data_IF_341412029568
#
_entry.id   IF_341412029568
#
_cell.length_a   1.000
_cell.length_b   1.000
_cell.length_c   1.000
_cell.angle_alpha   90.00
_cell.angle_beta   90.00
_cell.angle_gamma   90.00
#
_symmetry.space_group_name_H-M   'P 1'
#
loop_
_entity.id
_entity.type
_entity.pdbx_description
1 polymer ?
#
# COMPACT_ATOMS: atom_id res chain seq x y z
N UNK A 1 -7.75 -15.60 12.29
CA UNK A 1 -8.85 -15.38 13.02
C UNK A 1 -10.00 -14.71 12.12
N UNK A 2 -10.96 -14.69 12.14
CA UNK A 2 -12.37 -14.43 11.79
C UNK A 2 -12.51 -13.39 12.53
N UNK A 3 -12.91 -12.60 11.85
CA UNK A 3 -13.46 -10.74 12.42
C UNK A 3 -14.46 -10.58 12.05
N UNK A 4 -15.44 -11.39 11.03
CA UNK A 4 -16.58 -11.32 10.62
C UNK A 4 -17.75 -11.84 11.70
N UNK A 5 -17.66 -12.18 12.73
CA UNK A 5 -18.46 -12.35 13.51
C UNK A 5 -19.68 -13.52 13.17
N UNK A 6 -20.76 -13.88 13.70
CA UNK A 6 -21.58 -14.89 13.86
C UNK A 6 -23.07 -14.53 12.88
N UNK A 7 -23.77 -13.37 12.85
CA UNK A 7 -24.77 -12.92 13.14
C UNK A 7 -25.57 -12.03 11.99
N UNK A 8 -24.51 -10.31 11.52
CA UNK A 8 -25.22 -9.81 10.79
C UNK A 8 -25.03 -9.44 9.32
N UNK A 9 -25.86 -9.73 8.64
CA UNK A 9 -26.40 -9.92 7.12
C UNK A 9 -26.50 -8.50 6.33
N UNK A 10 -26.37 -7.38 6.93
CA UNK A 10 -26.91 -6.12 6.58
C UNK A 10 -25.31 -5.10 5.72
N UNK A 11 -24.13 -5.82 6.52
CA UNK A 11 -23.22 -4.99 5.83
C UNK A 11 -22.80 -4.93 4.44
N UNK A 12 -22.86 -4.02 3.72
CA UNK A 12 -22.97 -3.89 2.24
C UNK A 12 -21.52 -3.09 1.88
N UNK A 13 -20.32 -3.19 2.89
CA UNK A 13 -19.23 -2.46 2.59
C UNK A 13 -18.37 -3.58 2.74
N UNK A 14 -17.46 -4.33 2.26
CA UNK A 14 -16.33 -5.09 2.11
C UNK A 14 -15.17 -4.05 2.24
N UNK A 15 -14.27 -4.22 3.47
CA UNK A 15 -12.89 -3.54 3.70
C UNK A 15 -11.45 -4.62 3.45
N UNK A 16 -10.96 -4.73 2.54
CA UNK A 16 -9.47 -5.63 2.36
C UNK A 16 -8.57 -5.20 3.04
N UNK A 17 -8.01 -6.02 3.74
CA UNK A 17 -6.60 -5.97 4.72
C UNK A 17 -5.86 -6.90 3.91
N UNK A 18 -4.56 -6.32 3.69
CA UNK A 18 -3.21 -7.11 2.49
C UNK A 18 -2.24 -6.43 3.50
N UNK A 19 -1.46 -7.62 4.00
CA UNK A 19 -0.21 -7.42 4.36
C UNK A 19 0.97 -7.55 3.52
N UNK A 20 2.17 -7.14 3.97
CA UNK A 20 3.60 -6.86 3.86
C UNK A 20 4.39 -8.25 2.96
N UNK A 21 5.51 -8.10 2.41
CA UNK A 21 7.02 -8.87 2.97
C UNK A 21 7.44 -9.89 4.02
N UNK A 22 7.12 -10.60 4.44
CA UNK A 22 7.40 -11.49 5.38
C UNK A 22 5.93 -11.60 6.25
N UNK A 23 5.06 -11.40 5.77
CA UNK A 23 4.22 -10.90 6.89
C UNK A 23 3.21 -12.14 6.60
N UNK A 24 1.88 -12.30 7.04
CA UNK A 24 0.79 -13.37 7.52
C UNK A 24 -0.47 -12.18 7.33
N UNK A 25 -1.79 -12.78 7.99
CA UNK A 25 -2.88 -11.94 8.27
C UNK A 25 -2.51 -11.74 9.89
N UNK A 26 -1.94 -11.95 10.72
CA UNK A 26 -1.73 -12.03 12.51
C UNK A 26 -1.07 -10.27 12.24
N UNK A 27 -0.30 -9.97 11.15
CA UNK A 27 0.24 -8.66 11.18
C UNK A 27 -0.81 -7.44 11.20
N UNK A 28 -1.72 -7.77 10.34
CA UNK A 28 -3.07 -7.09 10.32
C UNK A 28 -4.10 -7.06 11.80
N UNK A 29 -3.77 -7.94 12.71
CA UNK A 29 -4.97 -7.98 13.82
C UNK A 29 -5.20 -6.55 14.92
N UNK A 30 -4.40 -5.55 14.65
CA UNK A 30 -4.72 -4.40 15.54
C UNK A 30 -5.11 -3.69 14.93
N UNK A 31 -5.04 -3.75 13.65
CA UNK A 31 -5.93 -3.11 12.34
C UNK A 31 -7.39 -3.45 12.47
N UNK A 32 -7.43 -5.02 11.96
CA UNK A 32 -8.80 -5.50 11.89
C UNK A 32 -9.37 -5.20 13.74
N UNK A 33 -8.99 -5.53 14.50
CA UNK A 33 -9.47 -4.75 15.95
C UNK A 33 -9.74 -3.81 15.84
N UNK A 34 -9.29 -2.86 15.52
CA UNK A 34 -9.78 -1.29 15.51
C UNK A 34 -10.52 -1.03 14.70
N UNK A 35 -10.79 -1.23 13.46
CA UNK A 35 -11.88 -1.25 12.49
C UNK A 35 -13.28 -2.08 13.17
N UNK A 36 -13.09 -3.21 13.81
CA UNK A 36 -14.04 -4.03 14.18
C UNK A 36 -14.58 -2.81 15.86
N UNK A 37 -13.32 -2.28 16.26
CA UNK A 37 -13.97 -1.22 17.42
C UNK A 37 -14.84 -0.02 17.07
N UNK A 38 -14.88 0.13 15.96
CA UNK A 38 -15.08 1.43 15.83
C UNK A 38 -16.11 1.10 14.20
N UNK A 39 -16.44 -0.04 14.08
CA UNK A 39 -17.29 -0.36 13.07
C UNK A 39 -18.10 -1.89 13.72
N UNK A 40 -19.40 -1.60 14.13
CA UNK A 40 -20.10 -3.04 13.80
C UNK A 40 -20.27 -4.24 12.66
N UNK A 41 -20.90 -5.04 12.64
CA UNK A 41 -20.84 -6.43 12.28
C UNK A 41 -21.59 -6.05 11.11
N UNK A 42 -22.93 -5.43 11.48
CA UNK A 42 -23.36 -5.07 10.20
C UNK A 42 -23.50 -3.88 9.65
N UNK A 43 -22.47 -2.62 9.66
CA UNK A 43 -21.64 -2.28 8.67
C UNK A 43 -20.85 -2.37 8.03
N UNK A 44 -19.64 -2.91 7.97
CA UNK A 44 -18.98 -3.65 7.86
C UNK A 44 -17.90 -5.45 7.76
N UNK A 45 -17.87 -5.66 6.62
CA UNK A 45 -16.92 -7.20 6.19
C UNK A 45 -15.60 -6.78 6.35
N UNK A 46 -15.08 -7.73 7.09
CA UNK A 46 -13.58 -7.64 6.87
C UNK A 46 -12.65 -8.73 6.54
N UNK A 47 -12.05 -8.37 4.89
CA UNK A 47 -11.46 -10.00 4.49
C UNK A 47 -10.61 -9.11 5.06
N UNK A 48 -9.57 -10.33 5.45
CA UNK A 48 -7.90 -10.34 5.81
C UNK A 48 -7.25 -11.35 4.71
N UNK A 49 -6.49 -10.46 3.81
CA UNK A 49 -5.88 -11.33 2.45
C UNK A 49 -4.81 -12.22 3.53
N UNK A 50 -5.01 -14.04 2.89
CA UNK A 50 -4.47 -14.90 3.99
C UNK A 50 -3.03 -15.44 2.98
N UNK A 51 -3.95 -15.50 1.42
CA UNK A 51 -3.12 -16.25 0.61
C UNK A 51 -1.71 -15.87 0.17
N UNK A 52 -1.41 -14.61 0.53
CA UNK A 52 0.12 -14.21 0.31
C UNK A 52 0.96 -14.16 1.58
N UNK A 53 0.56 -15.17 2.46
CA UNK A 53 1.21 -15.81 3.79
C UNK A 53 2.49 -16.40 3.57
N UNK A 54 3.64 -16.05 4.27
CA UNK A 54 5.01 -16.98 4.36
C UNK A 54 6.33 -16.72 3.31
N UNK A 55 6.25 -18.05 2.78
CA UNK A 55 6.99 -17.78 1.58
C UNK A 55 6.26 -17.43 -0.21
N UNK A 56 4.75 -17.37 0.21
CA UNK A 56 4.02 -16.96 -0.72
C UNK A 56 4.69 -15.36 -0.93
N UNK A 57 4.86 -14.67 -0.31
CA UNK A 57 5.44 -13.30 -0.25
C UNK A 57 6.72 -13.48 -1.22
N UNK A 58 7.27 -13.78 -1.56
CA UNK A 58 8.29 -13.51 -2.41
C UNK A 58 7.69 -13.97 -4.09
N UNK A 59 6.71 -14.34 -4.12
CA UNK A 59 6.47 -14.53 -5.67
C UNK A 59 5.84 -13.36 -6.68
N UNK A 60 6.08 -11.95 -5.73
CA UNK A 60 6.12 -10.91 -6.37
C UNK A 60 4.67 -10.54 -6.43
N UNK A 61 4.71 -9.00 -6.50
CA UNK A 61 3.30 -8.43 -7.01
C UNK A 61 2.10 -8.97 -7.79
N UNK A 62 2.71 -9.30 -9.01
CA UNK A 62 1.63 -9.49 -9.81
C UNK A 62 0.72 -11.14 -9.17
N UNK A 63 1.60 -11.75 -8.76
CA UNK A 63 1.21 -13.49 -8.54
C UNK A 63 0.66 -12.82 -7.31
N UNK A 64 0.84 -11.69 -6.43
CA UNK A 64 0.06 -11.70 -5.24
C UNK A 64 -0.72 -10.87 -4.83
N UNK A 65 -1.15 -10.15 -6.48
CA UNK A 65 -2.32 -9.48 -6.59
C UNK A 65 -3.65 -10.34 -7.12
N UNK A 66 -3.28 -11.02 -8.07
CA UNK A 66 -4.09 -12.33 -8.65
C UNK A 66 -4.80 -12.86 -7.39
N UNK A 67 -4.39 -13.57 -6.43
CA UNK A 67 -4.57 -13.93 -5.21
C UNK A 67 -5.19 -13.13 -4.74
N UNK A 68 -5.21 -11.60 -4.00
CA UNK A 68 -5.71 -10.99 -3.77
C UNK A 68 -7.57 -10.69 -4.41
N UNK A 69 -7.45 -10.76 -5.57
CA UNK A 69 -8.21 -10.61 -6.34
C UNK A 69 -9.62 -11.80 -6.43
N UNK A 70 -8.46 -13.08 -6.99
CA UNK A 70 -9.42 -14.26 -6.03
C UNK A 70 -9.98 -14.35 -5.08
N UNK A 71 -9.41 -13.56 -3.77
CA UNK A 71 -10.18 -13.62 -2.62
C UNK A 71 -11.02 -12.93 -2.59
N UNK A 72 -10.81 -11.67 -3.02
CA UNK A 72 -11.87 -10.71 -3.22
C UNK A 72 -13.36 -10.90 -3.67
N UNK A 73 -13.31 -11.60 -5.16
CA UNK A 73 -14.11 -12.47 -5.66
C UNK A 73 -14.69 -13.44 -5.38
N UNK A 74 -14.20 -14.69 -4.46
CA UNK A 74 -14.48 -15.71 -3.94
C UNK A 74 -15.16 -15.27 -2.35
N UNK A 75 -14.93 -13.99 -1.92
CA UNK A 75 -15.19 -14.14 -0.70
C UNK A 75 -17.20 -12.90 -0.83
N UNK A 76 -16.86 -11.90 -2.08
CA UNK A 76 -18.70 -11.91 -2.35
C UNK A 76 -19.08 -12.67 -2.66
N UNK A 77 -18.84 -13.44 -3.98
CA UNK A 77 -19.34 -14.91 -4.47
C UNK A 77 -20.05 -15.42 -3.13
N UNK A 78 -19.82 -16.03 -1.84
CA UNK A 78 -19.79 -16.56 -0.86
C UNK A 78 -20.99 -15.51 0.03
N UNK A 79 -20.22 -14.05 0.23
CA UNK A 79 -21.42 -13.61 0.86
C UNK A 79 -22.91 -13.39 0.10
N UNK A 80 -22.72 -13.75 -1.16
CA UNK A 80 -23.87 -13.25 -2.03
C UNK A 80 -24.81 -15.05 -1.94
N UNK A 81 -24.15 -15.74 -2.45
CA UNK A 81 -24.99 -16.88 -1.86
C UNK A 81 -25.42 -17.03 -0.12
N UNK A 82 -25.05 -16.42 0.49
CA UNK A 82 -25.11 -16.40 2.23
C UNK A 82 -26.45 -15.10 1.89
N UNK A 83 -26.91 -14.83 1.27
CA UNK A 83 -28.04 -13.61 0.64
C UNK A 83 -27.51 -12.35 1.59
N UNK A 84 -26.40 -11.79 1.55
CA UNK A 84 -25.20 -10.49 1.36
C UNK A 84 -25.45 -9.53 0.46
N UNK A 85 -25.45 -9.13 -0.12
CA UNK A 85 -24.70 -8.11 -1.23
C UNK A 85 -24.32 -6.95 -0.76
N UNK A 86 -22.89 -7.02 -1.26
CA UNK A 86 -21.87 -6.31 -1.30
C UNK A 86 -21.45 -5.15 -2.52
N UNK A 87 -22.15 -3.54 -1.98
CA UNK A 87 -22.23 -2.58 -2.80
C UNK A 87 -20.87 -1.34 -2.43
N UNK A 88 -20.34 -1.64 -1.90
CA UNK A 88 -18.97 -0.33 -1.90
C UNK A 88 -17.96 -1.87 -1.12
N UNK A 89 -16.77 -1.25 -1.86
CA UNK A 89 -15.44 -1.48 -1.07
C UNK A 89 -14.22 -1.12 -0.60
N UNK A 90 -13.51 -1.37 -0.02
CA UNK A 90 -12.27 -0.42 0.61
C UNK A 90 -11.19 -1.63 0.46
N UNK A 91 -9.96 -1.01 0.05
CA UNK A 91 -8.25 -2.06 0.12
C UNK A 91 -7.80 -0.98 1.00
N UNK A 92 -7.24 -1.53 2.15
CA UNK A 92 -5.93 -1.35 2.86
C UNK A 92 -4.96 -2.44 2.61
N UNK A 93 -3.80 -1.61 2.78
CA UNK A 93 -2.80 -2.07 2.42
C UNK A 93 -1.43 -2.10 3.16
N UNK A 94 -0.47 -2.80 3.64
CA UNK A 94 0.58 -2.37 4.63
C UNK A 94 2.42 -2.59 3.58
N UNK A 95 2.80 -2.43 3.94
CA UNK A 95 4.27 -2.61 2.69
C UNK A 95 3.96 -3.15 1.49
N UNK A 96 4.42 -3.97 1.30
CA UNK A 96 4.37 -4.81 -0.36
C UNK A 96 2.72 -5.12 -0.17
N UNK A 97 2.02 -4.91 0.50
CA UNK A 97 0.40 -5.31 0.28
C UNK A 97 -0.09 -4.18 -0.23
N UNK A 98 0.62 -2.84 -0.14
CA UNK A 98 -0.35 -1.34 -0.92
C UNK A 98 0.03 -2.10 -2.43
N UNK A 99 1.34 -2.33 -2.84
CA UNK A 99 1.81 -2.82 -4.45
C UNK A 99 1.07 -3.80 -4.83
N UNK A 100 0.67 -4.96 -4.23
CA UNK A 100 0.02 -5.86 -4.39
C UNK A 100 -1.66 -5.06 -4.46
N UNK A 101 -2.53 -4.70 -4.02
CA UNK A 101 -3.75 -3.94 -3.80
C UNK A 101 -3.47 -3.42 -4.94
N UNK A 102 -2.64 -2.55 -5.03
CA UNK A 102 -2.74 -1.73 -6.89
C UNK A 102 -3.06 -2.59 -8.26
N UNK A 103 -1.88 -3.61 -7.94
CA UNK A 103 -2.43 -4.50 -8.67
C UNK A 103 -3.59 -5.32 -8.90
N UNK A 104 -4.38 -5.94 -7.80
CA UNK A 104 -5.35 -6.11 -7.84
C UNK A 104 -6.59 -5.54 -8.04
N UNK A 105 -6.71 -4.35 -7.93
CA UNK A 105 -7.41 -2.69 -8.00
C UNK A 105 -7.58 -3.20 -9.68
N UNK A 106 -6.57 -3.00 -10.16
CA UNK A 106 -6.42 -2.93 -11.86
C UNK A 106 -7.05 -4.38 -12.84
N UNK A 107 -7.08 -5.27 -11.92
CA UNK A 107 -7.72 -6.65 -12.22
C UNK A 107 -9.20 -6.64 -12.22
N UNK A 108 -9.70 -6.27 -10.79
CA UNK A 108 -11.07 -6.15 -10.69
C UNK A 108 -11.44 -5.09 -11.16
N UNK A 109 -10.93 -3.59 -11.78
CA UNK A 109 -11.61 -3.03 -12.81
C UNK A 109 -11.36 -3.69 -14.08
N UNK A 110 -10.70 -4.27 -14.56
CA UNK A 110 -10.72 -4.68 -15.93
C UNK A 110 -11.56 -5.75 -15.99
N UNK A 111 -12.59 -6.46 -14.92
CA UNK A 111 -13.68 -7.55 -15.07
C UNK A 111 -15.09 -7.01 -14.61
N UNK A 112 -14.70 -5.96 -14.75
CA UNK A 112 -16.19 -4.85 -14.26
C UNK A 112 -16.58 -4.85 -12.89
N UNK A 113 -15.69 -5.34 -12.12
CA UNK A 113 -16.24 -5.42 -10.33
C UNK A 113 -16.83 -3.69 -10.05
N UNK A 114 -16.19 -2.77 -10.80
CA UNK A 114 -16.27 -1.31 -10.14
C UNK A 114 -17.84 -0.68 -10.73
N UNK A 115 -18.25 -1.22 -11.52
CA UNK A 115 -19.57 -0.88 -12.30
C UNK A 115 -20.66 -1.15 -11.83
N UNK A 116 -20.62 -2.29 -10.29
CA UNK A 116 -21.74 -2.73 -9.55
C UNK A 116 -21.13 -2.39 -8.00
N UNK A 117 -20.09 -2.24 -7.68
CA UNK A 117 -19.18 -1.95 -6.52
C UNK A 117 -18.71 -0.71 -6.25
N UNK A 118 -19.03 -0.13 -6.10
CA UNK A 118 -18.48 1.50 -5.55
C UNK A 118 -17.63 1.31 -4.84
N UNK A 119 -16.05 1.61 -5.44
CA UNK A 119 -14.81 1.65 -4.83
C UNK A 119 -14.68 3.11 -4.10
N UNK A 120 -14.22 2.82 -2.45
CA UNK A 120 -14.45 4.19 -1.85
C UNK A 120 -13.27 4.87 -1.29
N UNK A 121 -12.63 3.50 -0.21
CA UNK A 121 -10.98 4.52 -0.01
C UNK A 121 -10.29 2.63 -0.32
N UNK A 122 -8.84 3.98 -0.93
CA UNK A 122 -7.79 3.18 -0.87
C UNK A 122 -6.54 3.55 -0.20
N UNK A 123 -6.24 2.96 0.84
CA UNK A 123 -5.47 3.15 2.13
C UNK A 123 -4.16 2.55 2.42
N UNK A 124 -2.75 3.27 2.20
CA UNK A 124 -1.66 2.07 2.16
C UNK A 124 -0.57 3.08 3.54
N UNK A 125 0.12 1.89 4.02
CA UNK A 125 0.78 2.45 5.26
C UNK A 125 2.21 1.89 5.15
N UNK A 126 3.55 2.46 4.66
CA UNK A 126 4.20 2.48 4.72
C UNK A 126 4.89 1.35 3.32
N UNK A 127 3.98 1.75 2.08
CA UNK A 127 3.93 1.10 1.20
C UNK A 127 5.10 2.12 0.23
N UNK A 128 5.55 0.90 -0.05
CA UNK A 128 7.16 1.63 -1.70
C UNK A 128 6.79 1.31 -2.57
N UNK A 129 5.62 2.79 -3.05
CA UNK A 129 5.03 3.46 -4.21
C UNK A 129 6.43 3.32 -5.13
N UNK A 130 7.66 3.68 -5.08
CA UNK A 130 8.54 4.15 -5.87
C UNK A 130 9.03 3.01 -6.00
N UNK A 131 9.37 2.06 -5.10
CA UNK A 131 10.54 0.60 -5.10
C UNK A 131 10.94 1.08 -3.71
N UNK A 132 12.05 0.53 -3.58
CA UNK A 132 12.70 0.47 -2.07
C UNK A 132 14.83 1.03 -2.97
N UNK A 133 14.77 1.24 -3.63
CA UNK A 133 16.02 1.83 -4.04
C UNK A 133 16.46 3.17 -3.42
N UNK A 134 17.91 3.43 -2.34
CA UNK A 134 17.94 4.08 -1.71
C UNK A 134 19.29 4.89 -2.01
N UNK A 135 18.94 6.46 -2.49
CA UNK A 135 20.19 6.81 -3.22
C UNK A 135 21.04 7.37 -2.10
N UNK A 136 20.98 7.31 -0.69
CA UNK A 136 22.30 7.14 0.65
C UNK A 136 23.32 6.27 0.19
N UNK A 137 24.25 7.17 -0.08
CA UNK A 137 25.88 6.44 -0.19
C UNK A 137 26.01 5.75 1.34
N UNK A 138 26.45 4.56 1.62
CA UNK A 138 26.69 3.76 2.83
C UNK A 138 26.75 2.49 1.97
N UNK A 139 27.74 1.34 3.02
CA UNK A 139 27.86 0.12 2.95
C UNK A 139 27.06 -0.67 3.03
N UNK A 140 25.85 -0.62 4.05
CA UNK A 140 24.72 -1.14 4.81
C UNK A 140 23.74 -0.94 3.00
N UNK A 141 23.33 0.35 3.08
CA UNK A 141 22.68 0.84 1.51
C UNK A 141 23.16 -0.15 0.35
N UNK A 142 24.14 -0.01 0.10
CA UNK A 142 24.84 -0.73 -0.99
C UNK A 142 24.65 -2.26 -0.90
N UNK A 143 24.97 -3.19 0.57
CA UNK A 143 24.73 -4.06 0.33
C UNK A 143 22.98 -4.36 -0.04
N UNK A 144 22.07 -4.02 0.61
CA UNK A 144 20.71 -3.46 0.55
C UNK A 144 20.46 -3.33 -0.95
N UNK A 145 21.02 -2.82 -1.44
CA UNK A 145 20.72 -2.12 -3.07
C UNK A 145 21.17 -3.48 -4.03
N UNK A 146 22.00 -4.34 -4.13
CA UNK A 146 22.72 -5.35 -4.51
C UNK A 146 22.59 -6.55 -3.97
N UNK A 147 22.38 -7.35 -3.05
CA UNK A 147 21.77 -8.21 -2.35
C UNK A 147 20.47 -8.33 -2.07
N UNK A 148 20.00 -7.37 -1.86
CA UNK A 148 18.24 -7.41 -1.16
C UNK A 148 17.38 -7.60 -2.55
N UNK A 149 17.84 -6.49 -3.80
CA UNK A 149 17.42 -7.16 -4.51
C UNK A 149 17.83 -8.35 -4.97
N UNK A 150 18.50 -9.37 -4.67
CA UNK A 150 18.19 -10.73 -5.48
C UNK A 150 17.98 -11.95 -4.50
N UNK A 151 17.85 -11.49 -3.23
CA UNK A 151 17.39 -12.71 -2.04
C UNK A 151 15.95 -12.74 -1.98
N UNK A 152 15.13 -11.67 -1.97
CA UNK A 152 14.14 -11.56 -2.06
C UNK A 152 13.06 -12.30 -3.32
N UNK A 153 13.66 -12.85 -4.88
CA UNK A 153 12.89 -13.57 -5.87
C UNK A 153 12.38 -12.51 -6.15
N UNK A 154 10.83 -13.13 -6.95
CA UNK A 154 10.36 -12.01 -7.59
C UNK A 154 9.95 -10.38 -7.25
N UNK A 155 9.61 -10.59 -5.72
CA UNK A 155 9.09 -9.30 -5.07
C UNK A 155 10.29 -8.58 -4.95
N UNK A 156 11.69 -9.07 -4.80
CA UNK A 156 12.80 -8.24 -4.65
C UNK A 156 12.64 -7.75 -5.91
N UNK A 157 12.87 -8.12 -7.18
CA UNK A 157 13.51 -7.78 -8.20
C UNK A 157 12.19 -6.53 -8.46
N UNK A 158 11.13 -6.69 -8.23
CA UNK A 158 9.88 -5.60 -8.55
C UNK A 158 10.21 -4.60 -7.81
N UNK A 159 10.35 -4.86 -6.75
CA UNK A 159 10.67 -3.61 -5.21
C UNK A 159 11.94 -2.85 -5.99
N UNK A 160 12.92 -3.17 -6.22
CA UNK A 160 14.02 -2.82 -7.05
C UNK A 160 13.62 -2.81 -8.16
N UNK A 161 13.01 -2.67 -8.90
CA UNK A 161 12.83 -2.25 -10.13
C UNK A 161 13.85 -3.15 -11.35
N UNK A 162 14.49 -4.22 -11.19
CA UNK A 162 15.02 -4.54 -12.11
C UNK A 162 14.43 -5.94 -12.79
N UNK A 163 13.16 -6.08 -13.09
CA UNK A 163 12.13 -6.74 -13.02
C UNK A 163 12.30 -6.46 -15.01
N UNK A 164 11.23 -7.40 -15.70
CA UNK A 164 10.86 -6.62 -16.90
C UNK A 164 9.21 -7.30 -16.78
N UNK A 165 8.18 -6.43 -16.90
CA UNK A 165 7.27 -7.33 -16.57
C UNK A 165 6.26 -7.54 -18.24
N UNK A 166 6.15 -8.57 -18.12
CA UNK A 166 5.78 -9.45 -19.35
C UNK A 166 6.61 -9.13 -20.84
N UNK A 167 5.97 -8.52 -21.70
CA UNK A 167 6.21 -8.30 -23.33
C UNK A 167 6.85 -6.32 -22.90
N UNK A 168 6.40 -6.05 -21.84
CA UNK A 168 6.11 -4.21 -22.22
C UNK A 168 7.64 -3.55 -21.78
N UNK A 169 8.82 -4.87 -21.85
CA UNK A 169 10.31 -4.29 -21.45
C UNK A 169 10.53 -3.39 -20.42
N UNK A 170 9.12 -3.07 -19.49
CA UNK A 170 9.35 -1.96 -18.53
C UNK A 170 9.04 -2.70 -17.34
N UNK A 171 10.18 -1.92 -16.04
CA UNK A 171 9.46 -2.45 -14.38
C UNK A 171 8.15 -2.66 -14.43
N UNK A 172 7.59 -3.40 -13.32
CA UNK A 172 6.07 -3.47 -12.74
C UNK A 172 5.56 -2.48 -12.37
N UNK A 173 6.75 -1.95 -11.37
CA UNK A 173 6.25 -0.72 -10.80
C UNK A 173 5.82 0.48 -11.24
N UNK A 174 6.94 0.64 -13.23
CA UNK A 174 6.55 1.50 -13.43
C UNK A 174 5.17 1.53 -14.70
N UNK A 175 4.72 -0.02 -15.26
CA UNK A 175 3.12 -0.49 -15.45
C UNK A 175 2.24 0.13 -14.63
N UNK A 176 2.55 -0.08 -13.05
CA UNK A 176 1.36 0.26 -12.50
C UNK A 176 1.58 2.03 -12.07
N UNK A 177 2.08 2.42 -12.15
CA UNK A 177 2.42 4.21 -12.51
C UNK A 177 2.07 5.00 -13.37
N UNK A 178 1.38 3.97 -14.73
CA UNK A 178 1.51 4.35 -15.88
C UNK A 178 -0.63 4.71 -16.20
N UNK A 179 -0.27 5.83 -16.64
CA UNK A 179 -1.48 6.48 -16.61
C UNK A 179 -2.78 5.91 -17.23
N UNK A 180 -2.54 5.02 -18.54
CA UNK A 180 -3.42 4.32 -19.48
C UNK A 180 -3.55 2.85 -18.93
N UNK A 181 -2.41 2.34 -17.85
CA UNK A 181 -2.74 1.17 -17.44
C UNK A 181 -4.12 0.72 -16.65
N UNK A 182 -4.78 -0.76 -16.87
CA UNK A 182 -5.91 -0.78 -15.87
C UNK A 182 -5.57 -0.43 -14.28
N UNK A 183 -4.40 -0.26 -13.56
CA UNK A 183 -4.31 -0.40 -12.81
C UNK A 183 -4.49 0.86 -12.23
N UNK A 184 -3.59 2.07 -13.12
CA UNK A 184 -4.42 3.76 -12.82
C UNK A 184 -5.63 3.89 -12.53
N UNK A 185 -5.88 3.34 -13.86
CA UNK A 185 -7.33 3.45 -14.39
C UNK A 185 -8.68 3.18 -13.34
N UNK A 186 -8.26 1.99 -12.82
CA UNK A 186 -8.78 1.43 -11.84
C UNK A 186 -8.70 1.97 -10.36
N UNK A 187 -7.84 2.12 -9.72
CA UNK A 187 -7.46 3.05 -8.57
C UNK A 187 -8.19 4.44 -8.95
N UNK A 188 -8.24 5.15 -10.07
CA UNK A 188 -8.78 5.88 -9.84
C UNK A 188 -9.90 6.05 -9.62
N UNK A 189 -10.62 5.20 -9.54
CA UNK A 189 -12.57 5.13 -9.50
C UNK A 189 -12.73 5.54 -7.88
N UNK A 190 -11.70 4.49 -7.18
CA UNK A 190 -12.04 5.25 -6.09
C UNK A 190 -12.17 6.54 -5.28
N UNK A 191 -13.01 7.06 -4.36
CA UNK A 191 -13.20 8.01 -4.02
C UNK A 191 -12.16 8.75 -2.99
N UNK A 192 -11.42 8.34 -2.10
CA UNK A 192 -10.38 8.52 -1.72
C UNK A 192 -9.38 7.67 -1.56
N UNK A 193 -8.17 8.23 -1.85
CA UNK A 193 -6.81 7.97 -1.77
C UNK A 193 -6.09 8.11 -1.10
N UNK A 194 -5.46 7.80 0.27
CA UNK A 194 -4.53 7.62 1.12
C UNK A 194 -3.03 7.74 1.20
N UNK A 195 -2.06 7.68 1.54
CA UNK A 195 -1.10 7.29 1.56
C UNK A 195 -0.51 7.54 2.85
N UNK A 196 -0.09 6.57 4.07
CA UNK A 196 0.45 6.64 5.18
C UNK A 196 2.58 6.85 5.26
N UNK A 197 2.77 7.56 5.54
CA UNK A 197 4.83 7.28 5.25
C UNK A 197 5.09 7.64 6.83
N UNK A 198 5.90 6.29 6.77
CA UNK A 198 6.53 6.54 8.09
C UNK A 198 7.77 7.82 7.81
N UNK A 199 7.51 8.73 8.93
CA UNK A 199 9.10 9.56 9.03
C UNK A 199 10.29 9.38 10.37
N UNK A 200 9.90 8.32 10.84
CA UNK A 200 10.90 7.64 11.72
C UNK A 200 10.99 6.18 11.80
N UNK A 201 11.73 5.34 12.51
CA UNK A 201 12.34 3.89 12.45
C UNK A 201 11.84 3.11 11.68
N UNK A 202 11.20 3.61 10.01
CA UNK A 202 11.51 3.12 8.75
C UNK A 202 12.92 2.54 8.02
N UNK A 203 13.23 1.54 8.30
CA UNK A 203 14.56 1.20 7.67
C UNK A 203 14.86 0.43 6.66
N UNK A 204 13.47 0.17 6.16
CA UNK A 204 13.09 -1.08 4.59
C UNK A 204 12.46 -0.02 3.88
N UNK A 205 11.49 1.20 3.87
CA UNK A 205 10.75 1.60 3.53
C UNK A 205 10.77 2.83 3.23
N UNK A 206 12.26 3.94 2.93
CA UNK A 206 12.35 5.59 3.01
C UNK A 206 10.76 5.90 2.41
N UNK A 207 11.11 7.48 3.54
CA UNK A 207 10.11 8.74 3.14
C UNK A 207 9.66 8.81 1.62
N UNK A 208 10.89 9.06 0.71
CA UNK A 208 10.77 9.36 -0.35
C UNK A 208 10.00 8.66 -1.42
N UNK A 209 10.20 7.19 -1.23
CA UNK A 209 9.20 5.88 -2.10
C UNK A 209 7.45 5.68 -1.68
N UNK A 210 7.37 6.42 0.22
CA UNK A 210 6.16 5.49 0.66
C UNK A 210 5.44 6.96 0.54
N UNK A 211 6.12 7.92 0.23
CA UNK A 211 5.62 9.26 0.61
C UNK A 211 5.31 9.69 -0.73
N UNK A 212 6.14 8.99 -1.66
CA UNK A 212 5.65 9.57 -3.03
C UNK A 212 6.45 11.05 -2.97
N UNK A 213 7.26 11.67 -2.61
CA UNK A 213 8.40 12.45 -2.54
C UNK A 213 9.43 12.55 -3.00
N UNK A 214 10.18 14.16 -3.59
CA UNK A 214 11.28 13.92 -4.34
C UNK A 214 12.46 14.18 -2.97
N UNK A 215 11.38 14.76 -1.75
CA UNK A 215 12.53 14.89 -0.83
C UNK A 215 12.17 14.31 0.69
N UNK A 216 12.80 14.35 1.69
CA UNK A 216 12.75 13.70 2.65
C UNK A 216 13.27 15.12 4.22
N UNK A 217 12.11 15.67 4.63
CA UNK A 217 12.35 17.07 5.28
C UNK A 217 12.26 16.37 6.55
N UNK A 218 12.48 15.40 6.96
CA UNK A 218 12.48 14.56 8.17
C UNK A 218 13.49 13.91 8.64
N UNK A 219 14.71 14.10 7.84
CA UNK A 219 16.10 13.65 8.43
C UNK A 219 16.69 14.14 9.82
N UNK A 220 16.40 15.44 10.09
CA UNK A 220 16.69 15.97 11.10
C UNK A 220 15.81 16.76 11.78
N UNK A 221 14.75 15.57 12.76
CA UNK A 221 13.78 15.71 13.56
C UNK A 221 13.70 16.50 14.41
N UNK A 222 15.14 16.96 15.59
CA UNK A 222 15.68 18.20 16.51
C UNK A 222 15.45 19.44 15.35
N UNK A 223 15.93 19.60 14.79
CA UNK A 223 16.03 20.77 13.67
C UNK A 223 14.77 21.39 13.18
N UNK A 224 13.18 20.41 13.04
CA UNK A 224 12.12 20.86 12.37
C UNK A 224 10.98 20.79 13.97
N UNK A 225 10.32 21.97 13.44
CA UNK A 225 9.03 22.40 14.43
C UNK A 225 7.66 21.28 13.86
N UNK A 226 7.85 20.00 14.52
CA UNK A 226 6.24 18.86 13.56
C UNK A 226 5.35 19.77 14.33
N UNK A 227 3.98 19.50 13.42
CA UNK A 227 2.84 19.98 13.72
C UNK A 227 1.59 18.57 13.71
N UNK A 228 0.97 18.09 14.42
CA UNK A 228 0.14 16.80 14.78
C UNK A 228 -0.96 17.30 14.64
N UNK A 229 -1.80 16.46 13.60
CA UNK A 229 -3.42 16.57 14.29
C UNK A 229 -3.74 16.26 15.52
N UNK A 230 -4.48 17.11 15.75
CA UNK A 230 -5.64 17.34 16.78
C UNK A 230 -5.70 15.73 17.23
N UNK A 231 -5.76 15.34 18.27
CA UNK A 231 -6.17 14.16 19.24
C UNK A 231 -5.29 12.79 18.56
N UNK A 232 -4.20 13.04 17.78
CA UNK A 232 -3.40 12.29 17.13
C UNK A 232 -1.97 12.79 17.69
N UNK A 233 -1.37 13.12 18.79
CA UNK A 233 -0.21 13.93 18.85
C UNK A 233 1.03 12.54 18.80
N UNK A 234 2.10 13.12 18.42
CA UNK A 234 3.21 11.99 18.56
C UNK A 234 3.10 11.28 17.30
N UNK A 235 1.85 10.99 17.01
CA UNK A 235 1.76 9.76 15.72
C UNK A 235 1.37 10.01 14.47
N UNK A 236 0.03 11.36 14.24
CA UNK A 236 0.17 11.71 12.98
C UNK A 236 0.59 13.13 12.31
N UNK A 237 1.08 13.25 11.25
CA UNK A 237 1.53 14.83 11.34
C UNK A 237 -0.19 15.72 10.54
N UNK A 238 0.48 16.65 10.83
CA UNK A 238 -1.15 17.31 10.16
C UNK A 238 -1.02 17.39 8.45
N UNK A 239 -1.44 17.27 7.23
CA UNK A 239 -1.27 16.88 6.33
C UNK A 239 -1.19 18.38 5.48
N UNK A 240 -1.62 19.72 6.28
CA UNK A 240 -1.43 20.87 5.55
C UNK A 240 -0.52 21.43 5.87
N UNK A 241 0.28 21.29 6.96
CA UNK A 241 1.48 21.99 7.90
C UNK A 241 1.92 21.07 8.66
N UNK A 242 2.68 19.59 7.62
CA UNK A 242 3.33 18.92 8.61
C UNK A 242 4.42 19.67 9.77
N UNK A 243 5.06 20.58 9.14
CA UNK A 243 6.33 21.05 9.38
C UNK A 243 6.35 22.67 8.39
N UNK A 244 6.75 23.77 9.47
CA UNK A 244 7.28 25.05 8.65
C UNK A 244 8.03 25.06 7.76
N UNK A 245 7.77 25.28 6.60
CA UNK A 245 8.39 25.88 5.27
C UNK A 245 9.56 26.54 4.94
N UNK A 246 10.01 26.99 6.66
CA UNK A 246 11.81 27.93 6.47
C UNK A 246 12.32 27.45 6.34
N UNK A 247 12.74 25.76 6.54
CA UNK A 247 14.01 25.05 6.22
C UNK A 247 13.50 24.53 4.63
N UNK A 248 12.37 24.57 4.02
CA UNK A 248 12.37 24.28 2.63
C UNK A 248 12.86 25.08 1.76
N UNK A 249 13.23 25.68 1.61
CA UNK A 249 14.55 26.81 0.74
C UNK A 249 15.47 26.69 0.65
N UNK A 250 16.60 25.91 1.50
CA UNK A 250 18.03 25.83 1.33
C UNK A 250 18.28 24.24 1.36
N UNK A 251 18.10 23.77 0.59
CA UNK A 251 18.88 22.87 0.42
C UNK A 251 19.24 22.70 -1.42
N UNK A 252 20.78 22.75 -0.99
CA UNK A 252 21.30 23.48 -2.04
C UNK A 252 20.98 23.20 -3.82
N UNK A 253 21.45 24.85 -4.08
CA UNK A 253 21.36 24.89 -5.49
C UNK A 253 22.52 23.99 -6.37
N UNK A 254 22.24 22.53 -6.98
CA UNK A 254 23.00 21.46 -7.53
C UNK A 254 23.18 22.30 -8.91
N UNK A 255 24.19 23.06 -8.83
CA UNK A 255 24.87 23.56 -10.37
C UNK A 255 25.03 22.22 -10.94
N UNK A 256 24.45 21.59 -11.95
CA UNK A 256 25.27 20.73 -13.15
C UNK A 256 26.29 21.50 -13.75
N UNK A 257 27.38 21.30 -13.56
CA UNK A 257 28.20 21.50 -14.54
C UNK A 257 28.07 20.57 -15.47
N UNK A 258 27.73 21.25 -16.87
CA UNK A 258 27.81 20.43 -17.65
C UNK A 258 29.03 20.27 -18.56
N UNK A 259 29.69 19.13 -18.59
CA UNK A 259 31.35 18.71 -19.41
C UNK A 259 31.06 17.56 -20.21
#
# INVERSE_FOLDING_TARGET
MDYNGTGSRDAQHLCVLVHGLWGNPNHLDVMAKSLRAKHPEGSLHILVAKRNSGSFTYDGIERGGERVCQEIEQEIEKLAKEGQEIKRISLVGYSLGGLISRYAIGLLDSKGFFDKIKPVNFTTFASPHLGVRTPLRGWHNHVWNVLGARTLSASGRQLFTIDKFRDTGRPLLEVLADQESIFIKGLAKFERKTLYSNIVNDRSAVHYTTGISKTDPYTSLDKIKINYVQGYEDVILDPNAPAPLSILKRSHTTHFMEG
#
